data_IF_655930030063
#
_entry.id   IF_655930030063
#
_cell.length_a   1.000
_cell.length_b   1.000
_cell.length_c   1.000
_cell.angle_alpha   90.00
_cell.angle_beta   90.00
_cell.angle_gamma   90.00
#
_symmetry.space_group_name_H-M   'P 1'
#
loop_
_entity.id
_entity.type
_entity.pdbx_description
1 polymer ?
#
# COMPACT_ATOMS: atom_id res chain seq x y z
N UNK A 1 -5.80 11.77 1.98
CA UNK A 1 -7.00 10.40 2.61
C UNK A 1 -6.13 9.60 1.63
N UNK A 2 -5.96 8.32 1.91
CA UNK A 2 -5.37 7.29 1.33
C UNK A 2 -6.79 6.10 1.48
N UNK A 3 -6.94 5.78 0.25
CA UNK A 3 -8.23 4.85 0.05
C UNK A 3 -7.49 3.22 -0.76
N UNK A 4 -8.02 2.46 0.38
CA UNK A 4 -7.84 0.63 0.50
C UNK A 4 -8.00 -0.14 -0.94
N UNK A 5 -7.52 -0.89 -1.33
CA UNK A 5 -8.32 -2.03 -2.29
C UNK A 5 -9.07 -2.50 -1.33
N UNK A 6 -8.99 -2.78 0.13
CA UNK A 6 -10.29 -3.67 0.67
C UNK A 6 -11.38 -2.72 1.23
N UNK A 7 -11.46 -1.39 0.42
CA UNK A 7 -12.41 -0.38 0.96
C UNK A 7 -14.08 -1.48 0.33
N UNK A 8 -14.88 -0.76 1.22
CA UNK A 8 -16.75 -0.96 1.25
C UNK A 8 -17.07 0.22 0.38
N UNK A 9 -16.39 0.55 -0.09
CA UNK A 9 -16.98 1.94 -1.44
C UNK A 9 -16.16 1.61 -2.31
N UNK A 10 -16.44 2.10 -3.47
CA UNK A 10 -15.70 1.77 -4.84
C UNK A 10 -14.89 3.26 -4.74
N UNK A 11 -13.50 2.79 -5.22
CA UNK A 11 -12.41 4.13 -5.49
C UNK A 11 -13.12 5.15 -6.27
N UNK A 12 -14.11 5.29 -6.68
CA UNK A 12 -14.88 5.97 -8.23
C UNK A 12 -15.25 7.09 -7.36
N UNK A 13 -16.69 6.11 -6.79
CA UNK A 13 -17.33 6.73 -5.37
C UNK A 13 -16.68 7.90 -4.97
N UNK A 14 -15.35 7.45 -3.98
CA UNK A 14 -14.62 7.98 -3.39
C UNK A 14 -14.06 9.45 -4.19
N UNK A 15 -13.31 9.09 -4.79
CA UNK A 15 -12.83 10.13 -6.03
C UNK A 15 -13.79 10.98 -5.94
N UNK A 16 -15.08 10.89 -6.67
CA UNK A 16 -16.09 11.81 -6.95
C UNK A 16 -16.77 12.74 -5.90
N UNK A 17 -16.86 11.71 -4.78
CA UNK A 17 -16.96 12.38 -3.30
C UNK A 17 -16.25 13.85 -3.17
N UNK A 18 -15.14 13.26 -2.68
CA UNK A 18 -14.10 13.97 -2.32
C UNK A 18 -13.46 15.22 -3.44
N UNK A 19 -13.69 14.72 -4.57
CA UNK A 19 -13.68 16.07 -5.26
C UNK A 19 -14.87 17.16 -5.38
N UNK A 20 -15.91 16.85 -5.06
CA UNK A 20 -16.90 17.00 -4.93
C UNK A 20 -16.60 18.24 -3.70
N UNK A 21 -16.57 17.92 -2.67
CA UNK A 21 -16.51 17.89 -1.14
C UNK A 21 -15.13 19.25 -1.04
N UNK A 22 -14.02 19.09 -1.92
CA UNK A 22 -12.69 19.75 -1.57
C UNK A 22 -13.38 21.00 -2.66
N UNK A 23 -14.16 21.03 -3.77
CA UNK A 23 -14.65 21.98 -5.07
C UNK A 23 -15.65 23.32 -3.79
N UNK A 24 -16.11 22.39 -2.79
CA UNK A 24 -17.15 23.20 -2.28
C UNK A 24 -16.24 24.24 -1.03
N UNK A 25 -15.73 23.30 -0.20
CA UNK A 25 -15.23 23.94 1.23
C UNK A 25 -13.54 24.70 0.45
N UNK A 26 -12.71 24.13 -0.01
CA UNK A 26 -11.10 24.31 -0.55
C UNK A 26 -11.52 24.62 -1.64
N UNK A 27 -11.72 25.53 -1.98
CA UNK A 27 -11.90 25.76 -4.03
C UNK A 27 -10.10 26.35 -4.67
N UNK A 28 -9.60 26.22 -3.61
CA UNK A 28 -8.18 26.94 -4.10
C UNK A 28 -7.18 25.11 -3.63
N UNK A 29 -7.11 24.63 -2.97
CA UNK A 29 -7.00 23.58 -2.51
C UNK A 29 -7.00 22.32 -3.48
N UNK A 30 -5.69 21.65 -3.83
CA UNK A 30 -5.50 20.54 -5.33
C UNK A 30 -5.99 19.10 -3.81
N UNK A 31 -7.39 18.44 -4.49
CA UNK A 31 -7.49 16.70 -4.22
C UNK A 31 -5.60 15.66 -3.56
N UNK A 32 -5.76 15.86 -2.65
CA UNK A 32 -4.65 14.77 -2.14
C UNK A 32 -5.35 13.28 -1.83
N UNK A 33 -6.05 13.14 -2.78
CA UNK A 33 -6.47 11.65 -2.66
C UNK A 33 -5.42 10.43 -3.06
N UNK A 34 -4.81 9.46 -2.43
CA UNK A 34 -4.04 8.46 -2.44
C UNK A 34 -4.85 6.65 -2.90
N UNK A 35 -4.29 6.21 -3.39
CA UNK A 35 -4.48 4.62 -3.53
C UNK A 35 -3.93 3.48 -2.96
N UNK A 36 -3.84 3.02 -1.48
CA UNK A 36 -3.06 1.65 -1.83
C UNK A 36 -3.46 0.50 -1.93
N UNK A 37 -2.54 -0.26 -2.67
CA UNK A 37 -2.83 -1.63 -3.50
C UNK A 37 -2.17 -2.66 -2.62
N UNK A 38 -2.41 -3.58 -2.99
CA UNK A 38 -1.95 -4.98 -2.78
C UNK A 38 -2.41 -5.85 -4.37
N UNK A 39 -0.42 -6.44 -4.52
CA UNK A 39 -0.46 -7.07 -5.37
C UNK A 39 -0.94 -8.15 -5.16
N UNK A 40 -2.06 -8.24 -6.26
CA UNK A 40 -2.44 -10.12 -5.73
C UNK A 40 -1.70 -11.44 -7.42
N UNK A 41 -1.71 -11.83 -7.18
CA UNK A 41 -1.36 -13.36 -7.92
C UNK A 41 -1.98 -12.98 -9.19
N UNK A 42 -3.00 -12.26 -9.98
CA UNK A 42 -3.54 -11.94 -10.99
C UNK A 42 -3.06 -10.68 -11.40
N UNK A 43 -1.53 -10.56 -11.72
CA UNK A 43 -0.98 -9.20 -12.31
C UNK A 43 -2.14 -8.56 -13.05
N UNK A 44 -2.70 -9.34 -13.91
CA UNK A 44 -4.05 -8.32 -14.99
C UNK A 44 -4.81 -7.83 -13.98
N UNK A 45 -5.14 -8.16 -12.96
CA UNK A 45 -5.77 -7.40 -11.97
C UNK A 45 -5.87 -6.41 -11.33
N UNK A 46 -4.48 -6.34 -10.74
CA UNK A 46 -3.50 -5.70 -10.38
C UNK A 46 -3.58 -3.97 -11.04
N UNK A 47 -2.64 -4.52 -12.65
CA UNK A 47 -3.00 -3.93 -13.60
C UNK A 47 -4.48 -2.80 -13.86
N UNK A 48 -5.42 -3.61 -13.62
CA UNK A 48 -6.43 -2.95 -13.84
C UNK A 48 -7.33 -1.19 -12.62
N UNK A 49 -7.01 -2.44 -11.33
CA UNK A 49 -6.87 -1.28 -9.91
C UNK A 49 -5.81 -0.17 -10.04
N UNK A 50 -4.55 0.04 -10.79
CA UNK A 50 -3.83 1.00 -11.05
C UNK A 50 -4.80 1.75 -12.31
N UNK A 51 -5.03 1.32 -13.29
CA UNK A 51 -5.26 2.05 -14.06
C UNK A 51 -6.52 2.80 -13.57
N UNK A 52 -7.49 2.26 -13.01
CA UNK A 52 -8.82 2.93 -12.48
C UNK A 52 -8.23 3.62 -11.42
N UNK A 53 -7.64 3.75 -10.59
CA UNK A 53 -6.72 5.00 -9.64
C UNK A 53 -6.17 6.33 -10.62
N UNK A 54 -5.71 5.85 -11.42
CA UNK A 54 -5.01 6.53 -12.53
C UNK A 54 -6.56 8.11 -13.00
N UNK A 55 -7.20 7.25 -13.97
CA UNK A 55 -8.41 7.56 -14.56
C UNK A 55 -9.25 8.31 -13.19
N UNK A 56 -9.13 7.90 -11.92
CA UNK A 56 -10.20 8.69 -11.05
C UNK A 56 -8.75 9.65 -10.07
N UNK A 57 -8.07 10.26 -10.94
CA UNK A 57 -7.48 11.51 -10.36
C UNK A 57 -6.86 11.20 -9.00
N UNK A 58 -6.25 9.94 -8.45
CA UNK A 58 -5.53 9.51 -7.56
C UNK A 58 -4.28 10.29 -7.64
N UNK A 59 -3.69 10.53 -6.50
CA UNK A 59 -2.36 11.23 -6.83
C UNK A 59 -1.17 10.65 -6.45
N UNK A 60 -0.75 9.40 -5.55
CA UNK A 60 0.04 8.63 -5.49
C UNK A 60 -0.64 7.28 -5.53
N UNK A 61 0.23 5.94 -5.66
CA UNK A 61 -0.12 5.03 -4.90
C UNK A 61 0.77 4.28 -3.85
N UNK A 62 -0.03 4.02 -2.72
CA UNK A 62 0.60 3.28 -1.56
C UNK A 62 0.79 1.68 -1.76
N UNK A 63 1.92 1.47 -2.37
CA UNK A 63 2.46 -0.19 -2.68
C UNK A 63 2.32 -0.80 -0.77
N UNK A 64 1.72 -1.69 -0.64
CA UNK A 64 1.81 -2.52 0.77
C UNK A 64 2.60 -3.17 0.57
N UNK A 65 3.93 -3.67 1.04
CA UNK A 65 4.79 -4.87 1.22
C UNK A 65 5.17 -5.18 1.79
N UNK A 66 4.43 -5.13 3.08
CA UNK A 66 4.89 -5.84 5.00
C UNK A 66 3.63 -7.16 4.97
N UNK A 67 2.62 -7.31 3.70
CA UNK A 67 1.61 -8.19 3.67
C UNK A 67 1.73 -8.96 2.70
N UNK A 68 3.38 -10.36 2.79
CA UNK A 68 3.42 -10.97 1.80
C UNK A 68 2.99 -12.43 2.48
N UNK A 69 2.25 -12.37 4.39
CA UNK A 69 1.60 -13.34 4.50
C UNK A 69 0.13 -12.95 5.27
N UNK A 70 -0.88 -13.52 5.27
CA UNK A 70 -2.06 -13.33 6.37
C UNK A 70 -1.16 -13.72 7.73
N UNK A 71 -1.20 -12.40 8.50
CA UNK A 71 -0.63 -12.98 10.25
C UNK A 71 -1.56 -13.14 10.86
N UNK A 72 -1.20 -14.36 11.96
CA UNK A 72 -2.66 -14.91 13.18
C UNK A 72 -2.73 -13.69 13.96
N UNK A 73 -4.16 -13.55 13.11
CA UNK A 73 -5.14 -12.75 14.16
C UNK A 73 -6.10 -13.20 15.07
N UNK A 74 -5.41 -14.06 15.95
CA UNK A 74 -6.26 -14.59 17.01
C UNK A 74 -7.75 -14.44 17.33
N UNK A 75 -7.69 -12.93 17.84
CA UNK A 75 -8.84 -12.11 17.66
C UNK A 75 -10.06 -12.48 16.89
N UNK A 76 -9.70 -12.64 15.65
CA UNK A 76 -10.24 -13.28 14.62
C UNK A 76 -11.24 -14.16 14.64
N UNK A 77 -10.12 -15.15 14.82
CA UNK A 77 -10.02 -17.00 15.33
C UNK A 77 -10.99 -17.38 16.27
N UNK A 78 -11.14 -16.46 17.54
CA UNK A 78 -11.69 -16.58 18.74
C UNK A 78 -13.14 -15.78 18.57
N UNK A 79 -13.49 -15.27 17.56
CA UNK A 79 -14.79 -14.33 17.25
C UNK A 79 -15.02 -15.39 16.23
N UNK A 80 -14.66 -15.69 16.01
CA UNK A 80 -15.37 -16.02 14.35
C UNK A 80 -15.44 -15.12 13.35
N UNK A 81 -14.66 -14.46 13.42
CA UNK A 81 -14.82 -12.92 12.41
C UNK A 81 -15.14 -13.48 10.80
N UNK A 82 -16.05 -12.81 10.34
CA UNK A 82 -16.75 -12.33 9.52
C UNK A 82 -16.92 -10.75 8.67
N UNK A 83 -17.41 -10.50 7.96
CA UNK A 83 -17.95 -9.57 7.50
C UNK A 83 -19.45 -9.41 7.46
N UNK A 84 -19.89 -8.65 7.78
CA UNK A 84 -21.32 -8.89 8.20
C UNK A 84 -22.37 -8.77 6.22
N UNK A 85 -23.34 -8.90 5.94
CA UNK A 85 -24.03 -9.19 5.40
C UNK A 85 -24.32 -8.15 4.60
N UNK A 86 -23.77 -8.02 3.58
CA UNK A 86 -24.03 -6.23 2.58
C UNK A 86 -22.34 -5.68 2.90
N UNK A 87 -21.66 -6.23 3.42
CA UNK A 87 -19.99 -5.56 3.12
C UNK A 87 -19.52 -6.38 2.38
N UNK A 88 -18.60 -5.42 1.72
CA UNK A 88 -17.88 -6.51 0.89
C UNK A 88 -16.54 -5.10 0.50
N UNK A 89 -15.10 -6.36 0.06
CA UNK A 89 -14.40 -5.35 -0.47
C UNK A 89 -15.34 -4.60 -2.05
N UNK A 90 -15.10 -3.43 -2.25
CA UNK A 90 -15.84 -3.16 -3.48
C UNK A 90 -15.28 -2.48 -5.00
N UNK A 91 -13.91 -2.72 -4.49
CA UNK A 91 -12.66 -2.44 -5.22
C UNK A 91 -12.06 -3.78 -5.83
N UNK A 92 -12.43 -5.02 -4.92
CA UNK A 92 -11.66 -6.27 -5.45
C UNK A 92 -12.86 -7.03 -6.05
N UNK A 93 -13.49 -7.00 -7.54
CA UNK A 93 -14.49 -7.23 -7.80
C UNK A 93 -13.47 -7.34 -9.29
N UNK A 94 -13.18 -8.86 -9.46
CA UNK A 94 -12.84 -9.18 -10.99
C UNK A 94 -13.54 -9.77 -11.77
N UNK A 95 -13.47 -9.67 -13.28
CA UNK A 95 -14.08 -10.82 -14.08
C UNK A 95 -14.70 -11.79 -13.71
N UNK A 96 -14.90 -12.71 -13.18
CA UNK A 96 -15.27 -13.28 -12.42
C UNK A 96 -15.89 -13.32 -11.44
N UNK A 97 -16.03 -11.84 -10.80
CA UNK A 97 -17.06 -11.91 -9.62
C UNK A 97 -16.88 -11.85 -8.87
N UNK A 98 -15.53 -12.75 -8.16
CA UNK A 98 -15.16 -13.43 -6.66
C UNK A 98 -14.91 -11.92 -5.84
N UNK A 99 -15.69 -11.49 -5.15
CA UNK A 99 -16.15 -10.86 -4.07
C UNK A 99 -15.45 -11.33 -3.08
N UNK A 100 -14.17 -10.66 -2.66
CA UNK A 100 -13.53 -10.65 -1.42
C UNK A 100 -14.04 -10.49 -0.15
N UNK A 101 -14.89 -11.07 0.18
CA UNK A 101 -15.39 -10.92 1.39
C UNK A 101 -14.52 -10.79 3.28
N UNK A 102 -13.36 -11.50 2.76
CA UNK A 102 -12.36 -11.14 3.45
C UNK A 102 -10.70 -10.19 3.02
N UNK A 103 -9.97 -9.79 4.01
CA UNK A 103 -8.72 -9.75 3.35
C UNK A 103 -7.74 -10.92 2.77
N UNK A 104 -8.27 -12.03 3.66
CA UNK A 104 -7.77 -13.66 3.42
C UNK A 104 -8.61 -13.71 2.10
N UNK A 105 -8.86 -13.52 1.33
CA UNK A 105 -9.20 -13.40 -0.22
C UNK A 105 -8.61 -12.59 -1.20
N UNK A 106 -7.83 -11.85 -0.60
CA UNK A 106 -7.14 -10.83 -1.65
C UNK A 106 -6.75 -11.53 -2.30
N UNK A 107 -5.78 -13.00 -2.28
CA UNK A 107 -4.70 -13.33 -3.08
C UNK A 107 -3.81 -12.95 -3.46
N UNK A 108 -3.01 -12.40 -2.04
CA UNK A 108 -1.69 -11.22 -2.19
C UNK A 108 -0.83 -12.14 -2.61
N UNK A 109 -0.08 -11.69 -3.49
CA UNK A 109 1.01 -12.46 -4.23
C UNK A 109 2.39 -12.37 -3.19
N UNK A 110 2.80 -13.38 -2.62
CA UNK A 110 3.81 -13.72 -1.57
C UNK A 110 5.37 -13.54 -2.09
N UNK A 111 5.08 -13.42 -3.58
CA UNK A 111 6.55 -13.46 -4.38
C UNK A 111 6.58 -12.24 -4.41
N UNK A 112 6.29 -11.07 -4.05
CA UNK A 112 6.35 -10.17 -4.41
C UNK A 112 7.96 -8.98 -4.47
N UNK A 113 8.62 -8.80 -5.26
CA UNK A 113 9.92 -8.25 -4.97
C UNK A 113 10.32 -7.21 -5.70
N UNK A 114 11.67 -6.13 -5.91
CA UNK A 114 12.05 -5.31 -6.03
C UNK A 114 11.92 -5.34 -7.46
N UNK A 115 11.92 -6.07 -8.49
CA UNK A 115 11.61 -6.64 -9.92
C UNK A 115 10.20 -6.10 -10.44
N UNK A 116 9.10 -6.34 -9.28
CA UNK A 116 8.03 -6.08 -9.23
C UNK A 116 7.42 -4.51 -9.08
N UNK A 117 8.31 -3.68 -8.77
CA UNK A 117 8.62 -2.31 -9.17
C UNK A 117 9.27 -1.48 -10.39
N UNK A 118 9.58 -2.02 -10.94
CA UNK A 118 9.88 -1.64 -12.08
C UNK A 118 8.48 -2.12 -12.87
N UNK A 119 8.31 -3.31 -12.52
CA UNK A 119 6.94 -3.73 -13.46
C UNK A 119 6.08 -2.58 -12.93
N UNK A 120 5.14 -1.92 -12.08
CA UNK A 120 4.14 -1.29 -11.79
C UNK A 120 4.64 0.19 -12.35
N UNK A 121 5.99 0.44 -12.35
CA UNK A 121 6.20 1.76 -12.80
C UNK A 121 6.80 1.80 -14.20
N UNK A 122 6.71 0.66 -15.15
CA UNK A 122 5.99 0.55 -16.45
C UNK A 122 4.81 0.85 -16.87
N UNK A 123 3.61 0.73 -15.50
CA UNK A 123 2.29 0.74 -15.84
C UNK A 123 1.68 2.02 -15.79
N UNK A 124 2.19 2.81 -14.95
CA UNK A 124 1.85 3.63 -14.24
C UNK A 124 2.36 4.91 -14.03
N UNK A 125 2.00 6.45 -14.00
CA UNK A 125 2.74 7.08 -14.45
C UNK A 125 2.35 8.15 -12.61
N UNK A 126 2.10 7.48 -11.35
CA UNK A 126 1.92 7.77 -10.30
C UNK A 126 3.10 7.64 -9.44
N UNK A 127 3.32 8.41 -8.56
CA UNK A 127 4.25 8.27 -7.69
C UNK A 127 4.17 6.77 -6.66
N UNK A 128 5.09 6.24 -6.76
CA UNK A 128 4.84 5.46 -5.55
C UNK A 128 5.65 5.18 -4.58
N UNK A 129 4.91 4.92 -3.32
CA UNK A 129 4.87 4.84 -1.67
C UNK A 129 4.83 3.46 -1.20
N UNK A 130 6.01 3.16 -0.86
CA UNK A 130 6.26 1.68 -0.13
C UNK A 130 5.92 1.63 1.04
N UNK A 131 4.79 1.00 1.56
CA UNK A 131 4.58 1.33 2.76
C UNK A 131 4.90 -0.49 3.45
N UNK A 132 4.95 -0.57 4.36
CA UNK A 132 5.77 -1.67 5.27
C UNK A 132 7.20 -2.03 5.12
N UNK A 133 7.77 -1.13 4.96
CA UNK A 133 9.37 -1.60 4.40
C UNK A 133 10.09 -1.52 6.36
N UNK A 134 10.69 -2.43 7.13
CA UNK A 134 10.97 -2.20 8.12
C UNK A 134 12.42 -2.76 8.54
N UNK A 135 13.21 -2.92 7.27
CA UNK A 135 14.61 -3.10 7.36
C UNK A 135 15.24 -1.79 6.95
N UNK A 136 16.14 -1.41 7.54
CA UNK A 136 17.37 -0.28 7.21
C UNK A 136 18.06 -0.38 5.80
N UNK A 137 18.62 -1.67 5.77
CA UNK A 137 18.68 -1.83 3.94
C UNK A 137 17.75 -1.90 2.78
N UNK A 138 15.92 -2.13 3.16
CA UNK A 138 15.23 -1.58 2.41
C UNK A 138 15.26 -0.17 2.16
N UNK A 139 15.36 0.59 3.29
CA UNK A 139 15.08 1.99 3.33
C UNK A 139 16.29 2.67 2.23
N UNK A 140 17.21 2.38 2.72
CA UNK A 140 18.52 2.51 1.98
C UNK A 140 18.36 2.51 0.50
N UNK A 141 18.30 1.50 -0.12
CA UNK A 141 17.45 1.02 -0.98
C UNK A 141 16.89 1.59 -1.87
N UNK A 142 15.70 2.57 -1.48
CA UNK A 142 14.69 3.60 -1.38
C UNK A 142 15.44 5.01 -1.73
N UNK A 143 16.25 5.06 -1.07
CA UNK A 143 17.33 6.55 -1.16
C UNK A 143 18.22 6.63 -2.25
N UNK A 144 18.21 5.39 -3.37
CA UNK A 144 18.77 5.45 -4.76
C UNK A 144 18.08 5.92 -5.65
N UNK A 145 18.52 7.05 -5.93
CA UNK A 145 17.75 8.10 -7.18
C UNK A 145 16.84 6.93 -7.98
N UNK A 146 17.71 5.97 -8.79
CA UNK A 146 17.47 5.19 -9.58
C UNK A 146 16.22 4.60 -9.07
N UNK A 147 15.41 4.65 -7.61
CA UNK A 147 14.32 3.99 -7.16
C UNK A 147 13.58 4.77 -6.63
N UNK A 148 13.39 5.82 -7.18
CA UNK A 148 11.87 6.95 -7.09
C UNK A 148 11.27 6.44 -5.91
N UNK A 149 10.78 5.71 -4.99
CA UNK A 149 9.70 6.00 -3.85
C UNK A 149 9.72 6.44 -2.89
N UNK A 150 8.95 7.59 -2.71
CA UNK A 150 9.07 8.66 -1.42
C UNK A 150 8.63 8.53 -0.16
N UNK A 151 7.98 7.76 -0.10
CA UNK A 151 7.49 7.38 1.41
C UNK A 151 7.47 5.94 2.18
N UNK A 152 7.63 5.83 3.39
CA UNK A 152 7.58 4.64 4.33
C UNK A 152 6.63 4.99 5.37
N UNK A 153 6.21 4.11 5.71
CA UNK A 153 5.07 3.95 6.57
C UNK A 153 4.93 1.89 6.86
N UNK A 154 5.16 2.27 8.17
CA UNK A 154 4.59 0.76 8.88
C UNK A 154 3.56 0.84 9.88
N UNK A 155 3.07 -0.18 9.64
CA UNK A 155 1.42 -0.40 10.17
C UNK A 155 1.81 -0.67 11.98
N UNK A 156 2.72 -1.32 12.52
CA UNK A 156 3.33 -1.15 14.02
C UNK A 156 3.65 -0.41 14.62
N UNK A 157 4.75 0.75 14.14
CA UNK A 157 5.27 2.01 14.50
C UNK A 157 4.52 3.02 14.50
N UNK A 158 4.53 4.07 15.56
CA UNK A 158 4.22 5.50 14.87
C UNK A 158 5.13 6.28 13.67
N UNK A 159 4.76 7.01 12.64
CA UNK A 159 5.32 7.62 12.13
C UNK A 159 6.56 8.38 11.96
N UNK A 160 6.84 8.89 13.35
CA UNK A 160 8.16 9.27 14.11
C UNK A 160 9.56 8.38 14.17
N UNK A 161 8.98 6.59 14.56
CA UNK A 161 9.93 5.80 14.22
C UNK A 161 10.81 5.42 12.65
N UNK A 162 10.07 5.58 12.15
CA UNK A 162 10.26 5.45 10.71
C UNK A 162 10.84 6.73 9.60
N UNK A 163 10.63 7.58 10.43
CA UNK A 163 11.16 9.23 10.15
C UNK A 163 12.90 9.32 10.51
N UNK A 164 13.18 8.65 12.06
CA UNK A 164 14.30 8.74 12.81
C UNK A 164 15.30 7.60 11.59
N UNK A 165 14.31 6.58 11.45
CA UNK A 165 15.16 5.43 10.41
C UNK A 165 15.40 5.92 9.44
N UNK A 166 14.94 6.42 8.47
CA UNK A 166 14.87 7.51 7.34
C UNK A 166 16.39 8.60 7.23
N UNK A 167 16.09 9.28 8.32
CA UNK A 167 17.19 10.61 8.85
C UNK A 167 18.74 9.70 8.67
N UNK A 168 18.57 8.93 9.67
CA UNK A 168 19.32 7.87 9.94
C UNK A 168 20.20 7.45 8.53
N UNK A 169 19.40 6.98 7.70
CA UNK A 169 19.66 6.30 6.38
C UNK A 169 20.32 7.63 5.34
N UNK A 170 19.64 8.35 5.43
CA UNK A 170 20.01 9.56 4.52
C UNK A 170 21.05 10.36 5.04
N UNK A 171 21.15 10.42 6.35
CA UNK A 171 22.62 11.18 6.86
C UNK A 171 24.09 10.12 7.11
N UNK A 172 23.70 9.07 6.72
CA UNK A 172 25.02 8.08 7.08
C UNK A 172 24.66 6.82 5.85
N UNK A 173 25.00 7.23 4.44
CA UNK A 173 24.63 6.16 3.10
C UNK A 173 26.44 5.56 3.04
N UNK A 174 27.12 5.03 4.05
CA UNK A 174 28.10 4.14 3.89
C UNK A 174 28.18 3.58 5.57
N UNK A 175 27.45 3.68 6.29
CA UNK A 175 27.10 2.51 7.89
C UNK A 175 27.58 1.16 7.13
N UNK A 176 28.96 1.00 7.29
CA UNK A 176 29.65 -0.54 7.33
C UNK A 176 28.76 -1.80 8.11
N UNK A 177 28.17 -2.73 7.57
CA UNK A 177 27.85 -3.92 8.02
C UNK A 177 27.89 -4.08 9.65
N UNK A 178 27.11 -3.60 10.42
CA UNK A 178 27.51 -4.33 11.80
C UNK A 178 26.34 -5.40 12.10
N UNK A 179 27.04 -6.47 12.62
CA UNK A 179 26.39 -7.71 12.90
C UNK A 179 25.88 -7.29 13.83
N UNK A 180 23.84 -7.41 13.65
CA UNK A 180 22.99 -7.60 14.56
C UNK A 180 23.18 -9.01 15.32
N UNK A 181 23.93 -8.81 16.51
CA UNK A 181 24.09 -9.54 17.72
C UNK A 181 23.00 -10.08 18.04
N UNK A 182 22.50 -11.07 17.44
CA UNK A 182 21.31 -11.93 17.71
C UNK A 182 21.63 -12.78 19.23
N UNK A 183 21.59 -12.30 19.75
CA UNK A 183 21.45 -12.44 21.42
C UNK A 183 19.78 -13.08 21.63
N UNK A 184 19.51 -14.02 21.28
CA UNK A 184 18.54 -14.88 21.82
C UNK A 184 18.39 -14.76 23.73
N UNK A 185 17.38 -14.11 24.04
CA UNK A 185 16.59 -14.72 25.40
C UNK A 185 15.23 -13.99 25.03
#
# INVERSE_FOLDING_TARGET
MCVSTGASVSMESIANEHRRYIKEKYPQSYSQLWFQIYVTKNRNFSKNLIERAERCGYKALVLTVDTCAIGNRECDIHNNFSLPDGIRAENFIDENNIIAKTYRQLQIDPSLSWKDLDWIRSITSLPLILKGIMHPDDAHRLCDPRLSATALWNNKTTLMEVLEIIVDALDNPKAEEKPVNTGLL
#
